data_IF_482784333007
#
_entry.id   IF_482784333007
#
_cell.length_a   1.000
_cell.length_b   1.000
_cell.length_c   1.000
_cell.angle_alpha   90.00
_cell.angle_beta   90.00
_cell.angle_gamma   90.00
#
_symmetry.space_group_name_H-M   'P 1'
#
loop_
_entity.id
_entity.type
_entity.pdbx_description
1 polymer ?
#
# COMPACT_ATOMS: atom_id res chain seq x y z
N UNK A 1 -21.56 -8.01 -20.87
CA UNK A 1 -20.06 -7.67 -20.30
C UNK A 1 -19.14 -8.47 -19.72
N UNK A 2 -18.28 -7.97 -19.60
CA UNK A 2 -16.60 -8.57 -19.32
C UNK A 2 -17.52 -9.82 -17.77
N UNK A 3 -18.00 -11.29 -18.47
CA UNK A 3 -17.92 -12.09 -17.23
C UNK A 3 -16.98 -12.07 -16.06
N UNK A 4 -16.09 -11.69 -16.30
CA UNK A 4 -14.93 -11.63 -14.71
C UNK A 4 -15.18 -10.41 -14.01
N UNK A 5 -16.32 -9.37 -14.53
CA UNK A 5 -16.58 -8.65 -13.25
C UNK A 5 -17.27 -9.30 -12.28
N UNK A 6 -18.24 -10.16 -12.69
CA UNK A 6 -18.45 -11.00 -11.60
C UNK A 6 -17.93 -11.95 -10.34
N UNK A 7 -16.75 -12.01 -10.62
CA UNK A 7 -16.03 -12.37 -9.65
C UNK A 7 -15.25 -11.76 -8.83
N UNK A 8 -15.24 -10.07 -9.31
CA UNK A 8 -14.70 -9.44 -7.93
C UNK A 8 -15.84 -9.64 -6.64
N UNK A 9 -14.81 -8.88 -5.71
CA UNK A 9 -15.45 -9.64 -4.12
C UNK A 9 -16.16 -7.60 -3.81
N UNK A 10 -17.04 -7.46 -3.04
CA UNK A 10 -17.48 -6.22 -2.47
C UNK A 10 -16.08 -5.72 -2.16
N UNK A 11 -15.86 -4.54 -2.44
CA UNK A 11 -14.54 -3.41 -1.54
C UNK A 11 -14.89 -3.45 -0.25
N UNK A 12 -13.87 -3.28 0.30
CA UNK A 12 -13.80 -3.08 2.20
C UNK A 12 -14.74 -2.37 2.36
N UNK A 13 -14.76 -0.56 1.80
CA UNK A 13 -15.33 -0.04 2.11
C UNK A 13 -16.70 0.28 2.09
N UNK A 14 -17.04 -0.62 1.06
CA UNK A 14 -18.58 -1.30 0.51
C UNK A 14 -19.11 -1.89 1.68
N UNK A 15 -18.18 -3.03 1.97
CA UNK A 15 -18.69 -4.09 2.98
C UNK A 15 -18.65 -3.33 4.31
N UNK A 16 -17.79 -2.18 5.05
CA UNK A 16 -17.77 -1.49 5.85
C UNK A 16 -19.51 -0.61 6.42
N UNK A 17 -19.36 -0.14 5.09
CA UNK A 17 -20.94 0.94 5.19
C UNK A 17 -22.36 0.40 5.39
N UNK A 18 -22.12 -1.48 4.88
CA UNK A 18 -23.06 -1.92 4.84
C UNK A 18 -23.16 -2.59 6.22
N UNK A 19 -22.23 -3.03 6.94
CA UNK A 19 -21.89 -3.13 8.41
C UNK A 19 -22.69 -2.22 9.56
N UNK A 20 -22.19 -0.87 8.95
CA UNK A 20 -22.50 0.38 9.84
C UNK A 20 -23.73 0.87 9.53
N UNK A 21 -24.82 0.17 8.56
CA UNK A 21 -26.25 0.28 8.48
C UNK A 21 -26.83 0.38 9.32
N UNK A 22 -27.89 1.45 9.87
CA UNK A 22 -28.75 1.32 10.93
C UNK A 22 -27.93 1.50 11.97
N UNK A 23 -26.78 1.51 12.24
CA UNK A 23 -26.10 2.39 13.56
C UNK A 23 -25.98 3.97 13.81
N UNK A 24 -26.57 4.27 15.13
CA UNK A 24 -26.88 5.75 15.26
C UNK A 24 -25.60 6.06 16.52
N UNK A 25 -24.95 6.62 16.36
CA UNK A 25 -23.56 6.87 17.38
C UNK A 25 -23.97 7.83 18.29
N UNK A 26 -23.64 7.51 19.80
CA UNK A 26 -23.99 8.64 20.46
C UNK A 26 -23.84 9.89 20.73
N UNK A 27 -24.45 10.76 20.46
CA UNK A 27 -24.42 12.17 19.82
C UNK A 27 -22.92 13.19 21.42
N UNK A 28 -22.67 11.93 22.46
CA UNK A 28 -22.08 12.70 23.07
C UNK A 28 -20.02 12.77 22.62
N UNK A 29 -20.16 11.81 21.84
CA UNK A 29 -18.95 11.73 21.39
C UNK A 29 -18.98 12.56 19.38
N UNK A 30 -17.96 13.07 19.57
CA UNK A 30 -17.53 13.50 18.11
C UNK A 30 -17.12 12.19 17.39
N UNK A 31 -17.13 12.36 16.06
CA UNK A 31 -17.30 11.27 15.33
C UNK A 31 -15.58 11.01 14.52
N UNK A 32 -14.80 9.97 15.02
CA UNK A 32 -13.49 9.87 14.45
C UNK A 32 -13.19 8.56 14.16
N UNK A 33 -12.92 8.67 12.91
CA UNK A 33 -12.58 7.93 12.11
C UNK A 33 -10.98 7.29 11.78
N UNK A 34 -10.88 5.91 12.07
CA UNK A 34 -9.66 5.09 12.03
C UNK A 34 -9.61 4.26 10.70
N UNK A 35 -10.81 4.00 10.07
CA UNK A 35 -10.71 3.12 9.00
C UNK A 35 -10.40 3.52 7.85
N UNK A 36 -10.30 4.32 7.46
CA UNK A 36 -9.35 5.16 5.67
C UNK A 36 -8.48 5.53 5.87
N UNK A 37 -7.56 5.16 5.38
CA UNK A 37 -6.27 5.26 5.18
C UNK A 37 -5.44 6.16 4.28
N UNK A 38 -6.54 7.24 4.39
CA UNK A 38 -6.06 8.63 3.47
C UNK A 38 -5.36 10.38 4.11
N UNK A 39 -4.40 10.07 4.21
CA UNK A 39 -3.61 11.46 4.49
C UNK A 39 -4.44 12.70 5.27
N UNK A 40 -4.55 13.00 6.29
CA UNK A 40 -5.09 14.35 6.42
C UNK A 40 -4.19 15.47 6.80
N UNK A 41 -2.74 15.36 6.74
CA UNK A 41 -1.98 16.25 6.88
C UNK A 41 -2.19 17.21 5.79
N UNK A 42 -1.78 18.32 5.76
CA UNK A 42 -1.93 19.61 4.36
C UNK A 42 -1.19 19.35 3.93
N UNK A 43 -1.75 19.50 2.65
CA UNK A 43 -0.54 19.88 1.53
C UNK A 43 0.25 20.84 2.13
N UNK A 44 1.78 20.66 1.23
CA UNK A 44 2.60 21.52 1.22
C UNK A 44 2.73 22.69 0.22
N UNK A 45 2.73 23.97 0.81
CA UNK A 45 2.58 25.00 0.46
C UNK A 45 2.76 25.44 -0.89
N UNK A 46 4.45 24.72 -1.18
CA UNK A 46 5.05 25.05 -2.15
C UNK A 46 4.62 24.25 -3.67
N UNK A 47 4.01 22.56 -3.07
CA UNK A 47 3.59 21.67 -4.36
C UNK A 47 2.18 22.71 -4.87
N UNK A 48 1.04 23.22 -4.37
CA UNK A 48 0.11 24.69 -4.59
C UNK A 48 1.03 25.70 -5.77
N UNK A 49 2.07 25.60 -5.14
CA UNK A 49 2.34 26.92 -6.20
C UNK A 49 2.85 26.56 -7.18
N UNK A 50 3.37 25.51 -6.97
CA UNK A 50 3.98 24.89 -8.64
C UNK A 50 3.20 24.14 -9.23
N UNK A 51 1.69 23.86 -8.94
CA UNK A 51 0.67 24.27 -9.49
C UNK A 51 0.20 24.93 -10.37
N UNK A 52 -0.14 26.11 -9.30
CA UNK A 52 -0.63 27.41 -10.21
C UNK A 52 -0.19 28.00 -10.90
N UNK A 53 1.37 28.04 -10.65
CA UNK A 53 2.57 28.43 -11.54
C UNK A 53 2.50 27.97 -12.97
N UNK A 54 2.23 26.45 -12.98
CA UNK A 54 1.98 25.32 -14.34
C UNK A 54 1.01 25.77 -15.14
N UNK A 55 -0.17 25.87 -14.58
CA UNK A 55 -1.35 25.88 -15.30
C UNK A 55 -1.77 26.07 -16.80
N UNK A 56 -0.43 26.87 -17.32
CA UNK A 56 -1.06 26.77 -18.97
C UNK A 56 -0.55 25.77 -19.94
N UNK A 57 0.26 24.35 -18.72
CA UNK A 57 0.49 23.70 -19.18
C UNK A 57 -0.85 22.47 -19.53
N UNK A 58 -2.21 22.86 -19.22
CA UNK A 58 -3.28 22.84 -19.62
C UNK A 58 -3.47 22.50 -21.24
N UNK A 59 -2.97 23.32 -21.80
CA UNK A 59 -2.93 23.32 -23.56
C UNK A 59 -2.84 22.64 -24.03
N UNK A 60 -2.09 21.32 -23.64
CA UNK A 60 -1.17 20.50 -24.44
C UNK A 60 -1.83 19.40 -24.11
N UNK A 61 -1.45 18.09 -24.51
CA UNK A 61 -1.68 16.28 -24.11
C UNK A 61 -0.26 16.62 -23.50
N UNK A 62 -0.08 15.48 -22.54
CA UNK A 62 1.05 15.10 -22.38
C UNK A 62 1.27 13.91 -22.96
N UNK A 63 3.04 13.57 -23.28
CA UNK A 63 3.41 12.24 -23.39
C UNK A 63 3.04 11.33 -22.50
N UNK A 64 3.12 9.95 -22.65
CA UNK A 64 2.37 9.04 -21.82
C UNK A 64 3.53 8.53 -21.18
N UNK A 65 5.07 8.41 -21.45
CA UNK A 65 6.38 8.69 -20.71
C UNK A 65 6.58 9.78 -19.67
N UNK A 66 5.69 10.90 -19.87
CA UNK A 66 6.28 12.36 -19.41
C UNK A 66 7.57 12.97 -20.02
N UNK A 67 7.57 14.06 -19.10
CA UNK A 67 8.42 15.33 -19.50
C UNK A 67 9.94 14.38 -18.77
N UNK A 68 10.87 14.55 -19.48
CA UNK A 68 12.27 13.83 -19.12
C UNK A 68 12.68 14.18 -17.79
N UNK A 69 12.64 15.85 -17.64
CA UNK A 69 13.14 16.13 -16.03
C UNK A 69 12.13 15.66 -15.12
N UNK A 70 10.61 15.15 -15.36
CA UNK A 70 10.17 14.45 -14.31
C UNK A 70 10.51 13.18 -13.68
N UNK A 71 11.31 12.14 -15.08
CA UNK A 71 11.78 11.09 -14.96
C UNK A 71 13.33 11.13 -14.30
N UNK A 72 14.01 12.50 -14.88
CA UNK A 72 15.18 12.40 -13.74
C UNK A 72 14.80 12.64 -12.62
N UNK A 73 14.11 13.62 -11.87
CA UNK A 73 13.64 13.57 -10.94
C UNK A 73 13.16 12.38 -9.97
N UNK A 74 12.99 11.69 -10.37
CA UNK A 74 12.35 10.23 -9.73
C UNK A 74 13.86 9.47 -9.70
N UNK A 75 14.38 9.29 -10.90
CA UNK A 75 15.99 8.47 -10.84
C UNK A 75 17.07 9.04 -9.66
N UNK A 76 16.99 10.51 -9.35
CA UNK A 76 17.25 11.44 -8.53
C UNK A 76 17.19 10.83 -6.79
N UNK A 77 15.69 11.22 -6.68
CA UNK A 77 15.06 10.83 -5.72
C UNK A 77 15.30 8.70 -5.28
N UNK A 78 15.96 7.83 -6.11
CA UNK A 78 16.13 6.70 -6.14
C UNK A 78 17.38 7.22 -5.48
N UNK A 79 18.25 7.91 -6.25
CA UNK A 79 19.75 7.85 -5.94
C UNK A 79 19.67 8.06 -4.59
N UNK A 80 19.51 9.49 -3.64
CA UNK A 80 19.00 9.75 -2.88
C UNK A 80 18.48 8.87 -1.95
N UNK A 81 17.63 8.30 -2.19
CA UNK A 81 16.74 7.78 -1.15
C UNK A 81 17.40 5.64 -0.52
N UNK A 82 17.96 5.28 -2.01
CA UNK A 82 18.23 4.15 -2.03
C UNK A 82 19.93 3.56 -2.39
N UNK A 83 20.50 4.76 -2.77
CA UNK A 83 22.28 4.94 -3.40
C UNK A 83 21.94 3.91 -4.73
N UNK A 84 21.29 4.28 -5.86
CA UNK A 84 21.02 3.63 -6.82
C UNK A 84 20.83 4.32 -7.82
N UNK A 85 21.60 3.45 -9.00
CA UNK A 85 21.52 4.42 -10.59
C UNK A 85 20.68 3.96 -11.06
N UNK A 86 19.46 4.32 -11.11
CA UNK A 86 18.69 3.81 -12.39
C UNK A 86 18.37 5.08 -13.57
N UNK A 87 18.50 4.44 -15.22
CA UNK A 87 18.43 5.17 -15.92
C UNK A 87 16.70 5.47 -16.37
N UNK A 88 16.72 6.99 -16.12
CA UNK A 88 15.50 7.85 -16.51
C UNK A 88 15.01 7.58 -18.01
N UNK A 89 15.50 6.95 -18.86
CA UNK A 89 14.92 6.76 -20.31
C UNK A 89 14.63 5.95 -20.16
N UNK A 90 14.86 4.75 -19.56
CA UNK A 90 14.37 3.43 -20.26
C UNK A 90 13.79 2.76 -18.51
N UNK A 91 14.35 3.23 -17.23
CA UNK A 91 13.87 2.34 -16.25
C UNK A 91 12.45 3.01 -15.11
N UNK A 92 12.24 4.11 -15.74
CA UNK A 92 11.04 4.95 -15.26
C UNK A 92 10.39 5.24 -15.72
N UNK A 93 9.16 5.22 -15.00
CA UNK A 93 7.54 5.68 -16.14
C UNK A 93 6.94 6.68 -14.70
N UNK A 94 6.23 7.72 -15.47
CA UNK A 94 5.23 8.39 -14.26
C UNK A 94 3.57 7.82 -14.58
N UNK A 95 3.18 7.33 -13.20
CA UNK A 95 1.83 7.43 -13.01
C UNK A 95 1.21 7.90 -12.36
N UNK A 96 -0.06 7.50 -12.68
CA UNK A 96 -1.44 8.36 -12.10
C UNK A 96 -1.60 8.27 -10.81
N UNK A 97 -0.87 7.96 -9.89
CA UNK A 97 -0.77 7.07 -8.59
C UNK A 97 -0.95 5.53 -8.89
N UNK A 98 -0.13 4.87 -8.21
CA UNK A 98 -0.19 3.33 -7.59
C UNK A 98 -1.12 2.71 -7.61
N UNK A 99 -2.42 2.70 -7.81
CA UNK A 99 -3.27 2.23 -7.71
C UNK A 99 -4.44 1.86 -9.26
N UNK A 100 -3.81 2.71 -10.26
CA UNK A 100 -3.88 2.56 -11.47
C UNK A 100 -3.06 1.93 -11.98
N UNK A 101 -1.69 2.16 -11.53
CA UNK A 101 -0.63 2.00 -11.97
C UNK A 101 -0.48 0.12 -12.18
N UNK A 102 -0.88 -0.23 -10.37
CA UNK A 102 -0.78 -1.90 -10.45
C UNK A 102 -1.69 -2.53 -10.74
N UNK A 103 -2.69 -1.80 -11.13
CA UNK A 103 -4.01 -2.63 -11.90
C UNK A 103 -3.90 -3.06 -13.29
N UNK A 104 -2.82 -2.03 -14.13
CA UNK A 104 -2.73 -1.55 -15.10
C UNK A 104 -1.63 -2.86 -15.59
N UNK A 105 -0.70 -2.54 -14.78
CA UNK A 105 1.14 -3.58 -14.85
C UNK A 105 0.15 -4.84 -14.64
N UNK A 106 -0.61 -5.69 -14.06
CA UNK A 106 -1.10 -6.70 -14.23
C UNK A 106 -1.59 -7.02 -15.62
N UNK A 107 -2.53 -6.52 -16.25
CA UNK A 107 -2.96 -6.30 -17.66
C UNK A 107 -1.64 -6.43 -18.78
N UNK A 108 -0.17 -5.78 -18.36
CA UNK A 108 0.78 -5.77 -19.20
C UNK A 108 1.73 -7.36 -18.78
N UNK A 109 1.36 -7.79 -17.66
CA UNK A 109 2.17 -9.23 -17.32
C UNK A 109 1.73 -10.10 -17.65
N UNK A 110 0.60 -10.09 -17.95
CA UNK A 110 -0.52 -11.56 -17.18
C UNK A 110 -0.91 -11.53 -18.79
N UNK A 111 -0.47 -13.20 -19.03
CA UNK A 111 -0.51 -13.74 -20.58
C UNK A 111 -1.98 -14.78 -20.48
N UNK A 112 -2.88 -14.28 -20.48
CA UNK A 112 -4.26 -15.91 -20.16
C UNK A 112 -4.19 -17.12 -20.74
N UNK A 113 -3.43 -16.57 -22.45
CA UNK A 113 -3.24 -17.72 -23.49
C UNK A 113 -2.16 -19.12 -23.07
N UNK A 114 -1.33 -18.74 -21.95
CA UNK A 114 -0.50 -19.52 -21.06
C UNK A 114 -1.07 -21.00 -20.18
N UNK A 115 -2.29 -20.99 -20.20
CA UNK A 115 -3.23 -21.86 -19.44
C UNK A 115 -3.25 -21.36 -18.10
N UNK A 116 -4.21 -21.02 -17.29
CA UNK A 116 -4.75 -20.59 -16.25
C UNK A 116 -3.52 -20.39 -15.14
N UNK A 117 -3.20 -19.09 -15.64
CA UNK A 117 -1.95 -18.24 -15.04
C UNK A 117 -2.31 -17.97 -13.23
N UNK A 118 -1.56 -17.54 -12.58
CA UNK A 118 -1.79 -17.23 -11.36
C UNK A 118 -0.93 -15.68 -10.99
N UNK A 119 -1.68 -14.98 -10.41
CA UNK A 119 -0.95 -13.81 -9.61
C UNK A 119 -0.90 -14.27 -7.75
N UNK A 120 0.30 -14.44 -7.16
CA UNK A 120 0.59 -14.34 -5.90
C UNK A 120 0.39 -12.80 -5.48
N UNK A 121 -0.65 -13.14 -4.36
CA UNK A 121 -0.76 -12.11 -3.25
C UNK A 121 -0.54 -12.25 -1.96
N UNK A 122 0.19 -11.22 -1.06
CA UNK A 122 -0.06 -11.58 0.48
C UNK A 122 -0.88 -11.64 0.67
N UNK A 123 -1.43 -12.00 2.10
CA UNK A 123 -2.56 -12.18 2.73
C UNK A 123 -2.88 -11.73 4.16
N UNK A 124 -2.73 -10.86 4.62
CA UNK A 124 -4.11 -9.56 3.96
C UNK A 124 -3.33 -8.77 3.19
N UNK A 125 -4.64 -8.47 2.22
CA UNK A 125 -3.21 -7.17 0.97
C UNK A 125 -4.62 -6.24 0.64
N UNK A 126 -3.84 -5.46 -0.43
CA UNK A 126 -4.33 -4.51 -0.91
C UNK A 126 -5.28 -4.67 -2.43
N UNK A 127 -6.61 -4.97 -1.84
CA UNK A 127 -8.01 -5.35 -2.76
C UNK A 127 -7.52 -5.63 -4.07
N UNK A 128 -6.97 -4.30 -4.72
CA UNK A 128 -6.26 -3.76 -6.07
C UNK A 128 -5.39 -5.16 -6.93
N UNK A 129 -4.75 -5.65 -5.90
CA UNK A 129 -3.98 -6.84 -6.46
C UNK A 129 -4.64 -7.93 -6.66
N UNK A 130 -5.98 -8.22 -6.11
CA UNK A 130 -7.30 -9.30 -6.57
C UNK A 130 -7.72 -8.82 -7.46
N UNK A 131 -8.05 -7.85 -7.69
CA UNK A 131 -9.11 -7.11 -8.58
C UNK A 131 -8.43 -7.36 -9.76
N UNK A 132 -7.01 -6.69 -9.93
CA UNK A 132 -6.13 -6.66 -11.19
C UNK A 132 -5.73 -8.21 -12.07
N UNK A 133 -5.61 -9.26 -10.53
CA UNK A 133 -5.04 -10.86 -11.44
C UNK A 133 -6.90 -10.85 -11.92
N UNK A 134 -7.72 -10.80 -11.08
CA UNK A 134 -9.23 -11.40 -11.87
C UNK A 134 -9.29 -11.07 -13.17
N UNK A 135 -8.94 -9.49 -13.17
CA UNK A 135 -9.39 -8.60 -14.61
C UNK A 135 -8.49 -8.80 -15.90
N UNK A 136 -7.38 -9.61 -15.78
CA UNK A 136 -6.17 -9.78 -16.80
C UNK A 136 -6.46 -11.17 -17.11
N UNK A 137 -7.64 -12.25 -16.31
CA UNK A 137 -8.19 -13.41 -16.87
C UNK A 137 -6.77 -14.62 -15.80
N UNK A 138 -6.35 -13.93 -15.06
CA UNK A 138 -5.26 -15.00 -13.95
C UNK A 138 -6.06 -15.62 -12.26
N UNK A 139 -5.93 -16.47 -11.93
CA UNK A 139 -6.30 -17.08 -10.58
C UNK A 139 -5.55 -16.13 -9.59
N UNK A 140 -6.10 -15.49 -7.82
CA UNK A 140 -5.24 -14.90 -7.01
C UNK A 140 -4.84 -16.00 -6.57
N UNK A 141 -3.75 -16.52 -5.71
CA UNK A 141 -3.50 -17.10 -5.02
C UNK A 141 -2.95 -16.20 -3.12
N UNK A 142 -3.35 -16.60 -2.43
CA UNK A 142 -3.19 -15.90 -1.31
C UNK A 142 -2.53 -16.72 -0.58
N UNK A 143 -0.98 -16.01 -0.04
CA UNK A 143 0.36 -16.26 0.43
C UNK A 143 0.10 -15.82 1.92
N UNK A 144 -0.54 -16.34 3.35
CA UNK A 144 -0.65 -16.35 4.37
C UNK A 144 0.78 -15.37 4.81
N UNK A 145 0.24 -14.15 5.70
CA UNK A 145 1.42 -13.91 6.61
C UNK A 145 1.29 -14.20 7.85
N UNK A 146 2.66 -14.38 8.50
CA UNK A 146 2.48 -14.98 9.79
C UNK A 146 3.10 -14.15 11.07
N UNK A 147 1.90 -14.10 11.66
CA UNK A 147 2.56 -12.96 13.09
C UNK A 147 3.77 -13.01 13.90
N UNK A 148 3.98 -14.07 14.01
CA UNK A 148 5.29 -14.57 14.36
C UNK A 148 6.58 -14.62 14.00
N UNK A 149 6.27 -13.72 12.38
CA UNK A 149 7.47 -13.71 11.52
C UNK A 149 7.31 -12.60 11.34
N UNK A 150 6.95 -11.68 12.02
CA UNK A 150 6.82 -9.96 11.72
C UNK A 150 5.45 -9.89 10.96
N UNK A 151 4.74 -10.64 10.65
CA UNK A 151 3.84 -10.61 9.02
C UNK A 151 4.45 -10.80 8.06
N UNK A 152 5.82 -11.54 8.06
CA UNK A 152 6.40 -11.83 6.57
C UNK A 152 5.76 -13.27 6.65
N UNK A 153 5.06 -12.85 4.96
CA UNK A 153 5.20 -14.32 4.06
C UNK A 153 6.06 -15.64 4.65
N UNK A 154 5.14 -16.43 4.78
CA UNK A 154 6.61 -17.84 4.66
C UNK A 154 6.05 -18.30 3.06
N UNK A 155 6.85 -18.08 2.15
CA UNK A 155 6.84 -18.49 0.81
C UNK A 155 6.97 -20.08 0.29
N UNK A 156 8.23 -20.55 1.36
CA UNK A 156 7.92 -22.30 1.35
C UNK A 156 6.80 -22.65 1.64
N UNK A 157 5.66 -22.12 2.01
CA UNK A 157 4.18 -22.66 2.10
C UNK A 157 3.53 -22.36 0.69
N UNK A 158 4.02 -22.04 -0.10
CA UNK A 158 3.40 -21.73 -1.44
C UNK A 158 3.95 -23.10 -2.45
N UNK A 159 2.44 -24.07 -2.86
CA UNK A 159 2.98 -25.24 -3.59
C UNK A 159 4.17 -24.90 -4.97
N UNK A 160 4.60 -25.81 -4.64
CA UNK A 160 5.36 -25.90 -6.06
C UNK A 160 4.87 -25.58 -7.55
N UNK A 161 3.71 -26.51 -7.61
CA UNK A 161 2.19 -26.27 -8.70
C UNK A 161 1.67 -24.56 -9.01
N UNK A 162 1.94 -23.91 -7.80
CA UNK A 162 1.55 -22.34 -7.84
C UNK A 162 2.40 -21.88 -8.72
N UNK A 163 4.00 -22.52 -8.51
CA UNK A 163 5.38 -21.32 -8.58
C UNK A 163 5.18 -21.16 -9.85
N UNK A 164 4.97 -22.90 -10.83
CA UNK A 164 5.14 -23.11 -11.86
C UNK A 164 4.07 -22.53 -12.49
N UNK A 165 2.57 -21.75 -12.13
CA UNK A 165 1.98 -21.06 -13.06
C UNK A 165 1.94 -19.33 -12.48
N UNK A 166 2.53 -19.17 -11.76
CA UNK A 166 2.82 -17.96 -11.38
C UNK A 166 3.78 -16.95 -12.59
N UNK A 167 2.82 -15.73 -12.91
CA UNK A 167 3.04 -14.62 -14.26
C UNK A 167 3.98 -13.61 -13.26
N UNK A 168 3.01 -13.28 -12.31
CA UNK A 168 3.23 -11.94 -11.20
C UNK A 168 2.81 -12.23 -9.84
N UNK A 169 3.73 -11.47 -9.19
CA UNK A 169 3.86 -11.42 -7.37
C UNK A 169 3.36 -10.47 -6.89
N UNK A 170 2.56 -9.92 -6.63
CA UNK A 170 2.67 -8.81 -5.73
C UNK A 170 3.12 -8.47 -4.31
N UNK A 171 4.31 -7.28 -3.87
CA UNK A 171 4.59 -7.58 -2.65
C UNK A 171 4.33 -6.32 -1.99
N UNK A 172 4.13 -6.14 -1.09
CA UNK A 172 3.68 -4.70 -0.32
C UNK A 172 5.06 -4.57 1.15
N UNK A 173 5.98 -3.82 0.69
CA UNK A 173 6.56 -3.25 1.62
C UNK A 173 6.96 -1.99 1.68
N UNK A 174 6.81 -1.49 2.46
CA UNK A 174 6.19 -1.38 4.06
C UNK A 174 4.40 -1.95 3.85
N UNK A 175 3.83 -2.77 4.64
CA UNK A 175 2.54 -3.53 4.30
C UNK A 175 1.55 -2.71 4.59
N UNK A 176 0.44 -3.02 4.03
CA UNK A 176 -0.97 -2.64 4.06
C UNK A 176 -1.86 -4.24 4.33
N UNK A 177 -2.25 -4.23 5.58
CA UNK A 177 -2.32 -3.58 6.65
C UNK A 177 -1.12 -3.52 7.72
N UNK A 178 -0.40 -4.47 7.51
CA UNK A 178 0.53 -4.99 8.77
C UNK A 178 1.92 -3.82 8.88
N UNK A 179 2.00 -3.11 8.45
CA UNK A 179 3.65 -2.09 8.51
C UNK A 179 4.67 -3.12 8.76
N UNK A 180 4.99 -4.13 8.16
CA UNK A 180 5.88 -5.12 8.15
C UNK A 180 6.55 -4.69 7.14
N UNK A 181 8.39 -4.45 7.23
CA UNK A 181 9.12 -4.04 6.27
C UNK A 181 10.15 -5.22 5.84
N UNK A 182 10.05 -5.90 4.31
CA UNK A 182 10.39 -7.19 4.58
C UNK A 182 11.78 -6.95 4.05
N UNK A 183 12.67 -8.16 4.77
CA UNK A 183 14.14 -8.12 5.05
C UNK A 183 14.93 -8.50 4.06
N UNK A 184 16.04 -8.19 3.75
CA UNK A 184 16.70 -8.67 2.33
C UNK A 184 16.47 -9.91 2.21
N UNK A 185 16.84 -11.07 2.85
CA UNK A 185 16.82 -12.38 3.25
C UNK A 185 15.49 -12.83 2.15
N UNK A 186 14.19 -12.48 2.83
CA UNK A 186 12.70 -12.54 2.34
C UNK A 186 13.56 -12.32 0.11
N UNK A 187 14.02 -10.91 0.52
CA UNK A 187 14.19 -10.36 -1.30
C UNK A 187 14.44 -11.57 -1.54
N UNK A 188 16.03 -11.74 -1.11
CA UNK A 188 16.76 -12.99 -2.31
C UNK A 188 16.06 -14.40 -2.61
N UNK A 189 15.11 -14.65 -1.13
CA UNK A 189 14.03 -15.95 -1.87
C UNK A 189 13.43 -15.65 -2.99
N UNK A 190 12.72 -14.48 -3.02
CA UNK A 190 11.85 -14.17 -4.15
C UNK A 190 12.91 -14.05 -5.37
N UNK A 191 14.12 -13.58 -5.25
CA UNK A 191 14.68 -13.36 -6.15
C UNK A 191 14.97 -14.26 -6.99
N UNK A 192 15.23 -15.72 -6.10
CA UNK A 192 16.09 -16.67 -6.62
C UNK A 192 14.43 -17.92 -7.27
N UNK A 193 13.09 -17.79 -6.30
CA UNK A 193 12.13 -18.00 -6.85
C UNK A 193 11.87 -17.49 -8.61
N UNK A 194 11.46 -16.26 -8.48
CA UNK A 194 11.76 -15.00 -9.54
C UNK A 194 12.51 -16.09 -10.83
N UNK A 195 14.03 -16.12 -10.54
CA UNK A 195 14.48 -16.94 -11.66
C UNK A 195 14.37 -17.66 -12.04
N UNK A 196 14.22 -18.70 -10.86
CA UNK A 196 13.53 -20.66 -11.47
C UNK A 196 12.40 -20.60 -12.11
N UNK A 197 11.15 -19.87 -11.31
CA UNK A 197 9.80 -19.92 -12.30
C UNK A 197 9.66 -18.61 -13.46
N UNK A 198 10.41 -17.77 -13.69
CA UNK A 198 10.03 -16.59 -14.24
C UNK A 198 9.13 -15.67 -14.57
N UNK A 199 8.81 -15.75 -12.88
CA UNK A 199 7.40 -14.76 -12.85
C UNK A 199 8.15 -13.30 -12.34
N UNK A 200 7.31 -12.21 -12.15
CA UNK A 200 7.41 -10.55 -11.97
C UNK A 200 7.53 -10.83 -10.87
N UNK A 201 8.14 -9.57 -10.10
CA UNK A 201 7.77 -9.17 -8.91
C UNK A 201 7.54 -7.55 -9.17
N UNK A 202 6.28 -7.58 -8.69
CA UNK A 202 5.75 -6.33 -8.54
C UNK A 202 5.36 -5.81 -7.08
N UNK A 203 6.66 -4.59 -6.80
CA UNK A 203 6.71 -4.33 -5.37
C UNK A 203 5.80 -3.09 -4.89
N UNK A 204 4.86 -2.60 -4.38
CA UNK A 204 4.23 -1.40 -3.67
C UNK A 204 4.92 -1.10 -2.41
N UNK A 205 5.51 0.14 -2.41
CA UNK A 205 6.35 0.19 -1.71
C UNK A 205 5.80 2.44 -1.36
N UNK A 206 4.53 2.25 -1.58
CA UNK A 206 3.61 3.83 -1.22
C UNK A 206 4.03 3.97 0.27
N UNK A 207 4.52 3.15 1.40
CA UNK A 207 4.62 3.67 2.31
C UNK A 207 5.85 4.08 3.25
N UNK A 208 6.97 3.65 2.26
CA UNK A 208 8.46 3.71 2.35
C UNK A 208 9.09 5.23 3.16
N UNK A 209 8.23 5.82 3.31
CA UNK A 209 8.87 7.37 3.42
C UNK A 209 8.37 7.56 4.93
N UNK A 210 7.14 6.55 5.65
CA UNK A 210 6.90 7.04 7.35
C UNK A 210 7.19 5.49 7.70
N UNK A 211 8.17 5.94 8.20
CA UNK A 211 8.98 4.90 9.12
C UNK A 211 9.13 5.64 10.61
N UNK A 212 9.60 4.46 11.35
CA UNK A 212 9.64 5.13 12.84
C UNK A 212 10.99 4.31 13.48
N UNK A 213 11.98 3.80 12.88
CA UNK A 213 13.64 3.17 13.13
C UNK A 213 14.26 4.11 12.51
N UNK A 214 15.57 3.98 12.83
CA UNK A 214 16.71 5.39 12.74
C UNK A 214 16.73 4.61 11.03
N UNK A 215 17.01 3.62 10.47
CA UNK A 215 17.05 3.16 9.48
C UNK A 215 15.69 3.33 8.42
N UNK A 216 16.17 3.06 7.38
CA UNK A 216 14.98 3.72 6.13
C UNK A 216 14.05 2.14 6.23
N UNK A 217 13.43 1.48 5.54
CA UNK A 217 12.80 1.07 4.75
C UNK A 217 13.76 0.25 3.86
N UNK A 218 14.06 -0.82 3.56
CA UNK A 218 14.34 -1.50 2.64
C UNK A 218 13.52 -1.50 1.53
N UNK A 219 13.85 -1.24 0.21
CA UNK A 219 13.23 -1.58 -1.07
C UNK A 219 13.85 -2.47 -1.88
N UNK A 220 12.79 -2.88 -2.81
CA UNK A 220 12.85 -3.61 -3.69
C UNK A 220 14.14 -3.69 -4.65
N UNK A 221 14.54 -2.05 -5.19
CA UNK A 221 15.66 -2.42 -6.04
C UNK A 221 16.75 -1.91 -5.19
N UNK A 222 16.37 -1.73 -4.24
CA UNK A 222 17.97 -1.80 -3.30
C UNK A 222 18.04 -3.12 -2.70
N UNK A 223 17.20 -3.87 -2.74
CA UNK A 223 17.42 -5.24 -2.09
C UNK A 223 17.99 -5.72 -3.70
N UNK A 224 17.73 -5.74 -4.20
CA UNK A 224 18.27 -6.27 -6.01
C UNK A 224 19.44 -5.68 -6.22
N UNK A 225 20.24 -4.94 -5.93
CA UNK A 225 21.47 -4.05 -6.05
C UNK A 225 21.97 -4.36 -5.45
N UNK A 226 22.04 -5.14 -3.53
CA UNK A 226 22.42 -5.50 -3.11
C UNK A 226 23.23 -6.51 -3.25
N UNK A 227 22.86 -7.76 -4.15
CA UNK A 227 23.77 -8.84 -4.67
C UNK A 227 24.26 -8.20 -5.88
N UNK A 228 23.76 -7.54 -6.74
CA UNK A 228 24.48 -7.05 -8.28
C UNK A 228 23.62 -7.22 -9.00
N UNK A 229 22.16 -7.57 -8.86
CA UNK A 229 20.93 -7.31 -9.53
C UNK A 229 20.65 -6.01 -10.22
N UNK A 230 21.66 -4.99 -11.06
CA UNK A 230 21.42 -3.76 -11.40
C UNK A 230 20.74 -3.66 -12.56
N UNK A 231 20.17 -4.84 -13.34
CA UNK A 231 19.58 -4.55 -14.02
C UNK A 231 17.85 -4.33 -13.68
N UNK A 232 17.60 -5.15 -12.28
CA UNK A 232 16.16 -5.21 -11.62
C UNK A 232 15.71 -6.29 -12.80
N UNK A 233 15.87 -7.25 -13.40
CA UNK A 233 15.58 -8.33 -13.78
C UNK A 233 14.32 -8.98 -13.24
N UNK A 234 13.01 -9.13 -13.84
CA UNK A 234 11.75 -9.39 -13.44
C UNK A 234 11.35 -8.72 -12.29
N UNK A 235 11.89 -7.34 -12.00
CA UNK A 235 11.33 -6.60 -10.84
C UNK A 235 10.80 -5.16 -10.64
N UNK A 236 9.60 -4.99 -10.29
CA UNK A 236 9.41 -3.50 -10.43
C UNK A 236 8.67 -2.62 -9.29
N UNK A 237 9.08 -1.36 -8.70
CA UNK A 237 9.04 -0.84 -7.46
C UNK A 237 7.71 0.19 -7.87
N UNK A 238 6.98 0.23 -7.12
CA UNK A 238 6.15 1.18 -7.26
C UNK A 238 6.09 2.21 -6.07
N UNK A 239 5.84 3.62 -6.53
CA UNK A 239 5.90 4.58 -5.41
C UNK A 239 4.89 5.57 -5.64
N UNK A 240 4.37 7.05 -4.83
CA UNK A 240 3.14 7.56 -4.99
C UNK A 240 3.39 8.93 -3.81
N UNK A 241 3.47 9.92 -4.64
CA UNK A 241 3.23 11.21 -3.66
C UNK A 241 2.11 11.23 -2.61
N UNK A 242 1.44 10.46 -2.84
CA UNK A 242 -0.13 10.67 -1.83
C UNK A 242 0.13 10.09 -0.63
N UNK A 243 1.16 9.09 0.26
CA UNK A 243 1.69 9.17 1.62
C UNK A 243 2.97 10.05 1.98
N UNK A 244 3.86 9.93 0.52
CA UNK A 244 5.03 10.65 1.05
C UNK A 244 4.93 12.18 1.57
N UNK A 245 3.98 13.09 0.06
CA UNK A 245 3.69 14.14 0.50
C UNK A 245 2.48 14.56 0.66
N UNK A 246 1.56 14.13 1.40
CA UNK A 246 -0.31 14.24 1.73
C UNK A 246 -0.63 15.13 0.70
N UNK A 247 -0.46 14.21 -1.11
CA UNK A 247 -1.40 14.76 -2.12
C UNK A 247 -2.23 13.57 -2.75
N UNK A 248 -2.91 12.67 -2.00
CA UNK A 248 -3.35 11.58 -2.69
C UNK A 248 -4.24 12.47 -4.03
N UNK A 249 -5.34 13.46 -3.90
CA UNK A 249 -5.87 14.29 -5.01
C UNK A 249 -5.04 14.26 -6.01
N UNK A 250 -3.55 14.71 -5.99
CA UNK A 250 -2.83 14.68 -7.08
C UNK A 250 -2.50 13.67 -8.33
N UNK A 251 -2.59 12.51 -7.94
CA UNK A 251 -2.72 10.90 -8.41
C UNK A 251 -1.19 10.67 -9.37
N UNK A 252 -0.02 11.35 -8.68
CA UNK A 252 0.89 11.26 -9.22
C UNK A 252 2.25 10.07 -8.44
N UNK A 253 2.81 9.27 -9.01
CA UNK A 253 3.68 8.06 -8.30
C UNK A 253 4.43 8.15 -9.45
N UNK A 254 5.46 6.92 -9.33
CA UNK A 254 6.37 6.23 -10.47
C UNK A 254 6.20 4.85 -9.96
N UNK A 255 6.70 4.21 -11.30
CA UNK A 255 7.38 2.97 -11.49
C UNK A 255 8.66 2.62 -11.72
N UNK A 256 9.54 2.19 -11.28
CA UNK A 256 10.81 1.93 -11.42
C UNK A 256 11.32 0.43 -12.13
N UNK A 257 12.08 0.20 -12.89
CA UNK A 257 12.54 -1.34 -12.72
C UNK A 257 13.08 -1.73 -13.51
N UNK A 258 13.19 -2.80 -14.02
CA UNK A 258 13.20 -3.97 -15.70
C UNK A 258 13.01 -2.99 -16.75
N UNK A 259 13.76 -2.91 -17.55
CA UNK A 259 14.10 -1.71 -18.70
C UNK A 259 12.76 -2.66 -19.91
N UNK A 260 12.87 -3.78 -19.80
CA UNK A 260 12.05 -4.54 -20.74
C UNK A 260 10.57 -4.64 -20.10
N UNK A 261 10.54 -4.44 -19.10
CA UNK A 261 8.57 -4.28 -18.83
C UNK A 261 8.41 -2.99 -18.59
N UNK A 262 9.44 -2.11 -18.52
CA UNK A 262 9.24 -0.59 -18.58
C UNK A 262 8.69 -0.04 -19.65
N UNK A 263 9.54 -0.70 -20.98
CA UNK A 263 9.10 -0.98 -22.08
C UNK A 263 7.67 -1.21 -22.73
N UNK A 264 7.36 -2.19 -22.14
CA UNK A 264 6.07 -3.25 -22.60
C UNK A 264 4.75 -2.14 -21.63
N UNK A 265 5.01 -1.42 -20.51
CA UNK A 265 4.07 -1.00 -19.60
C UNK A 265 3.85 0.55 -20.58
N UNK A 266 4.87 0.98 -21.07
CA UNK A 266 4.71 2.39 -21.67
C UNK A 266 4.06 2.05 -22.91
N UNK A 267 3.98 0.70 -23.72
CA UNK A 267 3.03 0.39 -24.88
C UNK A 267 1.85 0.63 -24.61
N UNK A 268 1.35 -0.29 -23.22
CA UNK A 268 0.02 -0.67 -22.93
C UNK A 268 -0.55 0.65 -22.11
N UNK A 269 0.44 1.61 -21.60
CA UNK A 269 -0.18 2.66 -20.76
C UNK A 269 -0.78 3.58 -22.39
N UNK A 270 -0.27 3.58 -23.46
CA UNK A 270 -0.05 4.81 -24.30
C UNK A 270 -1.98 4.18 -24.75
N UNK A 271 -1.92 3.14 -25.26
CA UNK A 271 -3.27 2.06 -25.76
C UNK A 271 -3.85 2.91 -24.31
N UNK A 272 -4.11 2.85 -23.41
CA UNK A 272 -5.13 2.87 -22.04
C UNK A 272 -4.97 3.90 -21.94
N UNK A 273 -4.53 5.16 -22.52
CA UNK A 273 -4.60 6.56 -22.41
C UNK A 273 -4.21 7.17 -21.03
N UNK A 274 -3.58 6.41 -20.22
CA UNK A 274 -2.99 7.19 -18.81
C UNK A 274 -2.00 7.92 -18.82
N UNK A 275 -1.81 9.38 -19.06
CA UNK A 275 -1.06 10.50 -19.28
C UNK A 275 -1.04 11.21 -18.05
N UNK A 276 0.35 11.94 -17.69
CA UNK A 276 -0.03 12.34 -16.31
C UNK A 276 0.15 14.28 -17.11
N UNK A 277 -0.89 14.73 -15.80
CA UNK A 277 -0.85 16.29 -17.04
C UNK A 277 0.44 16.95 -16.63
N UNK A 278 0.55 18.09 -17.25
CA UNK A 278 2.08 18.95 -17.31
C UNK A 278 1.83 19.55 -16.27
N UNK A 279 0.56 20.30 -15.69
CA UNK A 279 0.61 20.75 -13.97
C UNK A 279 1.05 20.09 -13.27
N UNK A 280 0.54 18.47 -12.84
CA UNK A 280 0.85 17.42 -12.14
C UNK A 280 2.27 16.93 -12.44
N UNK A 281 3.04 16.96 -13.17
CA UNK A 281 4.23 16.12 -13.65
C UNK A 281 5.25 17.79 -13.00
N UNK A 282 4.80 19.53 -13.17
CA UNK A 282 5.64 20.12 -13.04
C UNK A 282 5.48 19.84 -10.92
N UNK A 283 4.30 20.06 -10.58
CA UNK A 283 4.22 19.72 -8.96
C UNK A 283 5.26 18.11 -8.37
N UNK A 284 4.88 17.35 -9.28
CA UNK A 284 5.67 16.26 -8.69
C UNK A 284 7.22 16.75 -8.91
N UNK A 285 8.05 17.04 -9.98
CA UNK A 285 9.06 17.66 -9.96
C UNK A 285 9.78 18.16 -9.11
N UNK A 286 8.26 19.20 -8.47
CA UNK A 286 8.88 19.74 -7.09
C UNK A 286 8.93 19.14 -5.80
N UNK A 287 8.04 18.27 -5.51
CA UNK A 287 7.45 17.34 -4.59
C UNK A 287 8.91 16.01 -4.23
N UNK A 288 9.67 15.60 -5.79
CA UNK A 288 10.38 14.89 -5.58
C UNK A 288 11.90 15.52 -5.41
N UNK A 289 12.06 16.47 -5.25
CA UNK A 289 13.30 17.36 -5.28
C UNK A 289 13.01 17.75 -3.92
N UNK A 290 12.01 18.06 -2.76
CA UNK A 290 12.05 18.21 -1.79
C UNK A 290 12.16 16.77 -0.45
N UNK A 291 13.24 16.95 0.40
CA UNK A 291 13.08 16.14 1.50
C UNK A 291 12.47 16.46 2.75
N UNK A 292 12.21 18.12 3.11
CA UNK A 292 12.47 18.96 4.49
C UNK A 292 10.69 18.06 4.73
N UNK A 293 9.78 18.43 3.59
CA UNK A 293 8.90 17.93 4.30
C UNK A 293 8.33 16.87 4.31
N UNK A 294 9.19 15.98 4.00
CA UNK A 294 9.16 14.71 4.05
C UNK A 294 9.07 13.75 5.76
N UNK A 295 10.12 14.44 5.85
CA UNK A 295 10.92 14.74 7.19
C UNK A 295 10.02 15.18 8.40
N UNK A 296 9.24 16.62 7.99
CA UNK A 296 8.38 17.04 8.58
C UNK A 296 7.21 16.01 8.61
N UNK A 297 6.44 15.51 7.75
CA UNK A 297 5.47 14.56 7.92
C UNK A 297 6.18 13.37 8.28
N UNK A 298 6.85 13.00 8.58
CA UNK A 298 7.47 11.25 9.36
C UNK A 298 7.57 11.79 10.53
N UNK A 299 7.67 13.06 11.29
CA UNK A 299 8.28 13.47 12.77
C UNK A 299 6.26 13.41 13.22
N UNK A 300 5.53 14.09 12.35
CA UNK A 300 4.23 13.99 12.97
C UNK A 300 3.33 12.36 13.00
N UNK A 301 4.08 11.72 12.28
CA UNK A 301 3.68 10.22 12.38
C UNK A 301 3.96 9.54 13.72
N UNK A 302 5.87 10.01 13.67
CA UNK A 302 6.12 9.61 15.20
C UNK A 302 5.32 9.59 15.81
N UNK A 303 5.11 10.58 15.96
CA UNK A 303 4.21 11.66 17.44
C UNK A 303 3.08 11.01 17.89
N UNK A 304 2.32 10.62 16.67
CA UNK A 304 1.36 10.00 16.80
C UNK A 304 1.02 8.14 17.67
N UNK A 305 2.31 7.93 16.58
CA UNK A 305 2.35 6.25 17.26
C UNK A 305 2.68 6.17 18.80
N UNK A 306 3.82 6.78 18.81
CA UNK A 306 4.44 7.08 20.25
C UNK A 306 3.83 7.33 21.48
N UNK A 307 1.94 7.92 21.24
CA UNK A 307 1.15 8.87 21.89
C UNK A 307 0.19 7.21 21.99
N UNK A 308 -0.36 7.51 21.07
CA UNK A 308 -1.38 6.22 20.75
C UNK A 308 -1.07 4.94 21.14
N UNK A 309 0.22 4.17 20.49
CA UNK A 309 0.53 2.90 20.23
C UNK A 309 0.69 2.29 22.17
N UNK A 310 1.59 3.20 22.94
CA UNK A 310 0.98 2.65 24.47
C UNK A 310 -0.03 2.35 25.33
N UNK A 311 -0.82 3.51 24.71
CA UNK A 311 -2.41 3.20 25.32
C UNK A 311 -3.17 1.84 24.79
N UNK A 312 -2.52 1.40 23.66
CA UNK A 312 -3.87 0.74 22.69
C UNK A 312 -2.86 -0.85 23.93
N UNK A 313 -1.60 -0.99 23.73
CA UNK A 313 -0.67 -1.73 24.04
C UNK A 313 -1.15 -2.45 25.19
N UNK A 314 -1.77 -1.88 26.72
CA UNK A 314 -2.54 -1.98 27.64
C UNK A 314 -3.62 -2.76 27.82
N UNK A 315 -4.28 -2.76 26.49
CA UNK A 315 -5.36 -3.64 26.26
C UNK A 315 -5.64 -4.21 25.03
N UNK A 316 -5.21 -4.33 24.62
CA UNK A 316 -4.77 -5.00 22.89
C UNK A 316 -3.34 -5.76 22.43
N UNK A 317 -3.77 -6.39 21.76
CA UNK A 317 -2.20 -7.28 21.24
C UNK A 317 -1.96 -6.03 19.94
N UNK A 318 -1.11 -5.16 20.42
CA UNK A 318 -0.36 -4.47 19.44
C UNK A 318 0.95 -4.12 19.55
N UNK A 319 1.64 -3.93 18.70
CA UNK A 319 2.58 -3.34 18.38
C UNK A 319 3.48 -1.70 17.60
N UNK A 320 3.86 -1.32 17.54
CA UNK A 320 4.83 0.13 17.23
C UNK A 320 5.08 -1.50 15.54
N UNK A 321 4.24 -0.84 14.30
CA UNK A 321 4.75 -0.98 13.25
C UNK A 321 6.40 -0.75 12.88
N UNK A 322 6.62 -1.48 11.94
CA UNK A 322 8.05 -1.29 11.06
C UNK A 322 8.00 0.10 10.27
N UNK A 323 6.49 0.54 9.66
CA UNK A 323 6.14 1.65 8.83
C UNK A 323 4.92 1.85 8.80
N UNK A 324 4.69 2.33 7.86
CA UNK A 324 3.41 2.86 7.46
C UNK A 324 2.58 3.79 8.30
N UNK A 325 1.22 3.86 8.68
CA UNK A 325 0.13 4.42 9.05
C UNK A 325 -0.79 4.03 9.40
N UNK A 326 -0.39 2.83 9.86
CA UNK A 326 -1.40 1.33 10.77
C UNK A 326 -1.02 1.18 11.23
N UNK A 327 -1.90 0.64 12.37
CA UNK A 327 -2.34 -0.28 13.71
C UNK A 327 -2.65 -1.19 13.42
N UNK A 328 -2.30 -2.66 13.60
CA UNK A 328 -2.41 -3.64 13.34
C UNK A 328 -3.16 -4.78 13.98
N UNK A 329 -4.21 -4.58 15.13
CA UNK A 329 -4.84 -5.35 16.71
C UNK A 329 -5.61 -6.06 16.71
N UNK A 330 -5.03 -6.90 17.45
CA UNK A 330 -6.00 -8.24 17.58
C UNK A 330 -6.56 -7.88 18.05
N UNK A 331 -8.24 -8.14 18.38
CA UNK A 331 -9.60 -8.18 19.07
C UNK A 331 -9.43 -8.57 20.14
N UNK A 332 -8.77 -8.27 21.73
CA UNK A 332 -9.01 -9.34 22.78
C UNK A 332 -10.04 -10.38 22.72
N UNK A 333 -9.51 -11.59 22.90
CA UNK A 333 -10.35 -12.79 23.00
C UNK A 333 -11.60 -12.66 24.26
N UNK A 334 -11.23 -11.65 25.56
CA UNK A 334 -11.84 -11.56 26.58
C UNK A 334 -13.40 -11.07 26.21
N UNK A 335 -13.37 -10.34 24.84
CA UNK A 335 -14.54 -9.31 24.37
C UNK A 335 -15.71 -10.79 23.85
N UNK A 336 -15.13 -11.82 24.12
CA UNK A 336 -15.84 -12.81 22.88
C UNK A 336 -16.46 -12.16 21.68
N UNK A 337 -15.88 -11.67 20.86
CA UNK A 337 -16.43 -10.50 19.71
C UNK A 337 -15.65 -10.92 18.64
N UNK A 338 -16.00 -11.17 17.68
CA UNK A 338 -15.61 -11.26 16.18
C UNK A 338 -15.37 -9.51 15.59
N UNK A 339 -14.14 -9.66 14.74
CA UNK A 339 -13.87 -8.03 14.25
C UNK A 339 -14.35 -7.01 13.86
N UNK A 340 -15.35 -7.43 13.32
CA UNK A 340 -16.56 -7.00 12.63
C UNK A 340 -17.98 -6.47 13.56
N UNK A 341 -17.66 -7.48 14.88
CA UNK A 341 -18.93 -7.20 15.92
C UNK A 341 -18.22 -6.45 16.64
N UNK A 342 -16.85 -6.27 17.16
CA UNK A 342 -16.22 -5.19 17.89
C UNK A 342 -16.10 -3.72 16.77
N UNK A 343 -15.68 -3.87 15.46
CA UNK A 343 -16.07 -2.28 14.86
C UNK A 343 -17.51 -1.41 14.89
N UNK A 344 -18.43 -2.87 14.72
CA UNK A 344 -19.87 -1.84 15.10
C UNK A 344 -20.25 -1.71 16.31
N UNK A 345 -19.77 -2.45 17.52
CA UNK A 345 -19.97 -2.41 18.62
C UNK A 345 -19.37 -0.30 18.93
N UNK A 346 -18.08 -0.78 19.09
CA UNK A 346 -17.16 0.47 19.30
C UNK A 346 -17.88 1.95 18.05
N UNK A 347 -18.52 1.90 16.85
CA UNK A 347 -18.79 2.78 16.69
C UNK A 347 -20.15 3.21 16.87
N UNK A 348 -20.90 2.20 17.79
CA UNK A 348 -22.13 2.37 18.23
C UNK A 348 -22.13 2.68 19.58
N UNK A 349 -20.84 3.03 20.61
CA UNK A 349 -21.06 3.23 21.81
C UNK A 349 -20.20 4.01 21.76
N UNK A 350 -18.93 4.36 21.14
CA UNK A 350 -18.00 5.29 21.34
C UNK A 350 -17.74 6.26 20.33
N UNK A 351 -18.11 6.19 19.14
CA UNK A 351 -18.38 7.02 17.67
C UNK A 351 -16.78 7.08 17.30
N UNK A 352 -16.57 5.84 16.87
CA UNK A 352 -15.01 5.36 16.55
C UNK A 352 -15.18 3.94 15.32
N UNK A 353 -14.24 4.53 14.24
CA UNK A 353 -14.73 3.38 12.98
C UNK A 353 -12.96 3.15 12.96
N UNK A 354 -13.70 1.83 13.00
CA UNK A 354 -12.05 0.85 12.60
C UNK A 354 -12.46 0.08 11.72
N UNK A 355 -11.85 -0.58 10.65
CA UNK A 355 -12.13 -1.35 10.01
C UNK A 355 -11.27 -2.88 10.44
N UNK A 356 -12.55 -3.96 10.08
CA UNK A 356 -12.28 -5.09 10.37
C UNK A 356 -11.38 -5.97 9.30
N UNK A 357 -10.13 -6.54 9.85
CA UNK A 357 -8.99 -7.18 9.21
C UNK A 357 -9.91 -8.06 8.21
N UNK A 358 -10.98 -9.01 8.47
CA UNK A 358 -11.41 -10.43 7.78
C UNK A 358 -11.66 -9.34 6.48
N UNK A 359 -12.04 -8.23 6.16
CA UNK A 359 -12.29 -7.67 5.08
C UNK A 359 -10.97 -7.03 3.97
N UNK A 360 -9.89 -7.06 4.75
CA UNK A 360 -8.51 -7.03 3.62
C UNK A 360 -7.59 -8.38 3.69
N UNK A 361 -8.18 -9.22 3.92
CA UNK A 361 -7.78 -10.55 3.87
C UNK A 361 -8.65 -11.47 3.31
N UNK A 362 -8.71 -13.04 2.29
CA UNK A 362 -9.13 -13.94 2.17
C UNK A 362 -8.88 -15.18 2.54
N UNK A 363 -10.25 -15.76 3.14
CA UNK A 363 -9.75 -16.99 3.61
C UNK A 363 -8.99 -18.50 2.62
N UNK A 364 -7.81 -18.62 3.15
CA UNK A 364 -6.78 -19.43 2.28
C UNK A 364 -6.21 -20.48 3.51
N UNK A 365 -6.07 -21.43 2.98
CA UNK A 365 -5.37 -23.06 4.13
C UNK A 365 -6.31 -23.09 4.91
N UNK A 366 -7.63 -23.05 5.19
CA UNK A 366 -8.87 -23.15 6.45
C UNK A 366 -8.44 -22.22 7.11
N UNK A 367 -7.77 -20.70 6.95
CA UNK A 367 -8.12 -19.63 8.13
C UNK A 367 -7.55 -18.46 7.33
N UNK A 368 -8.46 -16.80 7.75
CA UNK A 368 -8.35 -16.04 7.52
C UNK A 368 -7.46 -15.28 8.27
N UNK A 369 -6.60 -15.14 7.86
CA UNK A 369 -5.23 -14.32 8.89
C UNK A 369 -5.73 -12.85 9.26
N UNK A 370 -6.50 -12.30 8.79
CA UNK A 370 -7.46 -11.48 9.42
C UNK A 370 -8.78 -10.98 9.72
N UNK A 371 -8.67 -12.33 10.03
CA UNK A 371 -9.81 -12.86 11.40
C UNK A 371 -9.50 -12.43 12.58
N UNK A 372 -10.31 -11.46 13.45
CA UNK A 372 -9.76 -11.15 15.01
C UNK A 372 -9.30 -10.17 15.05
N UNK A 373 -8.58 -8.69 13.87
CA UNK A 373 -8.36 -7.98 13.83
C UNK A 373 -8.64 -7.30 13.05
N UNK A 374 -8.25 -5.92 13.60
CA UNK A 374 -8.56 -4.39 13.05
C UNK A 374 -7.63 -3.49 12.57
N UNK A 375 -7.85 -2.81 11.29
CA UNK A 375 -6.72 -2.02 11.00
C UNK A 375 -7.72 -0.63 11.39
N UNK A 376 -6.47 0.27 11.92
CA UNK A 376 -6.68 1.51 12.61
C UNK A 376 -5.60 2.27 11.88
N UNK A 377 -5.71 3.25 10.88
CA UNK A 377 -5.24 4.47 10.45
C UNK A 377 -4.93 5.81 11.40
N UNK A 378 -4.16 5.74 11.45
CA UNK A 378 -3.31 7.06 12.78
C UNK A 378 -3.32 8.76 11.84
N UNK A 379 -4.18 8.57 10.90
CA UNK A 379 -4.21 9.80 9.68
C UNK A 379 -4.81 10.70 9.80
N UNK A 380 -5.75 11.08 11.05
CA UNK A 380 -6.35 12.05 11.87
C UNK A 380 -5.19 12.90 12.71
N UNK A 381 -5.45 14.09 13.26
CA UNK A 381 -4.56 15.06 14.09
C UNK A 381 -4.37 13.99 15.46
N UNK A 382 -3.32 14.55 16.02
CA UNK A 382 -2.78 13.70 17.07
C UNK A 382 -3.81 13.67 17.77
N UNK A 383 -4.73 14.78 18.43
CA UNK A 383 -5.37 14.74 19.74
C UNK A 383 -6.65 13.77 19.19
N UNK A 384 -7.09 14.00 18.03
CA UNK A 384 -8.67 13.06 17.79
C UNK A 384 -7.65 11.64 17.68
N UNK A 385 -6.37 11.21 17.17
CA UNK A 385 -5.97 9.55 17.55
C UNK A 385 -5.67 9.56 19.18
N UNK A 386 -5.29 10.07 19.66
CA UNK A 386 -5.60 10.20 21.36
C UNK A 386 -6.57 9.81 21.79
N UNK A 387 -7.86 10.28 21.47
CA UNK A 387 -9.37 10.34 22.26
C UNK A 387 -9.58 9.54 21.93
N UNK A 388 -9.94 8.82 20.06
CA UNK A 388 -10.04 7.62 19.69
C UNK A 388 -9.29 6.66 20.25
N UNK A 389 -7.99 6.62 20.91
CA UNK A 389 -7.60 5.27 21.32
C UNK A 389 -8.07 5.29 22.92
N UNK A 390 -8.70 6.48 23.32
CA UNK A 390 -9.03 6.62 24.94
C UNK A 390 -10.56 5.62 24.72
N UNK A 391 -11.43 6.33 23.51
CA UNK A 391 -12.52 5.98 23.74
C UNK A 391 -12.67 4.26 23.73
N UNK A 392 -11.53 3.64 23.00
CA UNK A 392 -11.07 2.20 22.35
C UNK A 392 -10.84 1.62 23.66
N UNK A 393 -9.88 1.98 24.84
CA UNK A 393 -9.44 1.81 25.84
C UNK A 393 -11.11 1.26 27.12
N UNK A 394 -11.37 2.34 26.84
CA UNK A 394 -12.45 2.41 27.69
C UNK A 394 -13.94 1.41 27.27
N UNK A 395 -13.93 1.75 26.01
CA UNK A 395 -14.94 0.45 25.32
C UNK A 395 -14.40 -1.09 25.93
N UNK A 396 -13.03 -1.45 25.86
CA UNK A 396 -12.68 -2.92 26.43
C UNK A 396 -12.90 -2.99 27.50
N UNK A 397 -12.48 -2.18 28.38
CA UNK A 397 -12.32 -2.20 30.20
C UNK A 397 -13.99 -2.42 31.04
N UNK A 398 -14.53 -1.34 29.83
CA UNK A 398 -16.34 -1.66 30.41
C UNK A 398 -16.52 -3.24 30.24
N UNK A 399 -15.68 -3.65 29.33
CA UNK A 399 -16.60 -4.93 29.28
C UNK A 399 -15.89 -6.09 29.44
N UNK A 400 -14.59 -5.92 30.41
CA UNK A 400 -13.30 -6.79 30.38
C UNK A 400 -13.50 -6.66 31.95
N UNK A 401 -14.12 -6.31 32.86
CA UNK A 401 -14.22 -5.65 34.47
C UNK A 401 -15.36 -6.66 34.84
#
# INVERSE_FOLDING_TARGET
MNPLLSHLQPYPFGRLRQLFAGVTPPAAFSPVSLGMGEPRHPTPQFIKDAISANLDGLASYPATAGDLRLREAFSAWLSRRYDLAVDSATQVLPVNGSREALFAFAQTVIDPSRGQPVVVCPNPFYQIYEGAAVLAGATPHYAPSDPARNFAVNWDTVPDAVWQRTQLLFVCSPGNPTGAVMPLSEWQKLFELSDRHGFVIASDECYSEIYFRDEPPLGGLQAAARPGRNDFKNLVSFTSLSKRSNVPGLRSGFVAGDAALMKAFLLYRTYHGSAMSPVVQAASIAAWGDEHHVEENRMLYRKKFAQVTPLLAGVMDVSLPDAGFYLWAKVPEALGMTDTEFARALLAQYNVTVLPGSYLAREAQGSNPGAQRVRMALVADTQECVEAALRIVQFIQSRTA
#
